data_IF_137860016285
#
_entry.id   IF_137860016285
#
_cell.length_a   1.000
_cell.length_b   1.000
_cell.length_c   1.000
_cell.angle_alpha   90.00
_cell.angle_beta   90.00
_cell.angle_gamma   90.00
#
_symmetry.space_group_name_H-M   'P 1'
#
loop_
_entity.id
_entity.type
_entity.pdbx_description
1 polymer ?
#
# COMPACT_ATOMS: atom_id res chain seq x y z
N UNK A 1 42.42 50.63 -11.95
CA UNK A 1 41.80 50.23 -13.63
C UNK A 1 42.91 49.02 -13.91
N UNK A 2 43.55 49.05 -13.95
CA UNK A 2 44.75 48.01 -14.87
C UNK A 2 44.25 46.43 -14.55
N UNK A 3 44.48 46.58 -12.33
CA UNK A 3 44.21 45.08 -11.97
C UNK A 3 42.75 44.13 -12.70
N UNK A 4 41.62 44.96 -12.44
CA UNK A 4 40.37 44.26 -13.11
C UNK A 4 40.48 44.10 -14.50
N UNK A 5 41.28 44.84 -15.54
CA UNK A 5 41.66 44.37 -16.75
C UNK A 5 42.84 42.69 -16.92
N UNK A 6 43.40 42.66 -16.00
CA UNK A 6 44.33 41.80 -16.13
C UNK A 6 43.28 40.57 -15.24
N UNK A 7 42.19 40.89 -14.33
CA UNK A 7 41.50 39.65 -13.81
C UNK A 7 40.74 39.32 -14.86
N UNK A 8 40.24 40.61 -15.73
CA UNK A 8 39.30 40.37 -16.62
C UNK A 8 39.99 38.75 -17.33
N UNK A 9 41.13 39.26 -18.22
CA UNK A 9 41.63 38.35 -19.15
C UNK A 9 42.05 37.27 -18.68
N UNK A 10 42.61 37.05 -17.46
CA UNK A 10 42.39 35.86 -16.61
C UNK A 10 40.99 35.09 -16.52
N UNK A 11 40.28 35.36 -16.19
CA UNK A 11 38.77 34.75 -16.32
C UNK A 11 38.46 34.40 -17.77
N UNK A 12 38.51 35.47 -18.50
CA UNK A 12 38.30 34.87 -19.92
C UNK A 12 39.31 33.81 -20.23
N UNK A 13 40.97 33.55 -20.18
CA UNK A 13 41.12 32.56 -20.29
C UNK A 13 40.82 31.00 -19.77
N UNK A 14 40.46 30.87 -18.60
CA UNK A 14 39.71 29.74 -17.46
C UNK A 14 38.59 29.53 -18.49
N UNK A 15 38.02 30.47 -18.81
CA UNK A 15 36.47 30.76 -19.72
C UNK A 15 36.77 29.37 -21.01
N UNK A 16 37.71 30.01 -21.47
CA UNK A 16 38.17 29.76 -22.77
C UNK A 16 38.81 28.37 -22.87
N UNK A 17 39.48 28.13 -22.14
CA UNK A 17 40.20 26.36 -21.97
C UNK A 17 39.55 25.51 -21.40
N UNK A 18 38.13 25.78 -20.34
CA UNK A 18 37.20 25.54 -19.59
C UNK A 18 35.57 24.73 -21.30
N UNK A 19 35.68 26.06 -21.80
CA UNK A 19 34.87 25.74 -23.14
C UNK A 19 35.70 24.61 -23.91
N UNK A 20 37.14 25.13 -24.22
CA UNK A 20 37.58 23.83 -25.40
C UNK A 20 37.90 22.82 -25.17
N UNK A 21 37.64 22.54 -23.44
CA UNK A 21 37.60 21.12 -23.25
C UNK A 21 36.11 20.10 -23.44
N UNK A 22 35.18 21.49 -23.34
CA UNK A 22 33.63 20.53 -23.47
C UNK A 22 33.41 20.99 -24.86
N UNK A 23 33.93 21.48 -25.71
CA UNK A 23 33.98 21.73 -27.08
C UNK A 23 34.07 20.41 -28.03
N UNK A 24 34.92 19.26 -27.11
CA UNK A 24 35.21 17.88 -27.78
C UNK A 24 34.35 17.08 -27.41
N UNK A 25 32.93 17.07 -26.96
CA UNK A 25 31.96 16.19 -26.40
C UNK A 25 30.81 16.20 -27.33
N UNK A 26 30.89 17.23 -28.33
CA UNK A 26 29.70 17.43 -29.31
C UNK A 26 30.18 17.05 -31.17
N UNK A 27 29.65 15.59 -30.89
CA UNK A 27 29.04 15.06 -32.33
C UNK A 27 28.48 15.56 -32.34
N UNK A 28 28.74 15.84 -34.24
CA UNK A 28 27.20 16.86 -34.46
C UNK A 28 25.84 16.02 -34.33
N UNK A 29 24.87 16.42 -34.55
CA UNK A 29 23.42 15.55 -34.38
C UNK A 29 23.44 15.10 -36.03
N UNK A 30 23.65 13.64 -35.91
CA UNK A 30 23.49 12.98 -37.69
C UNK A 30 22.05 13.14 -37.30
N UNK A 31 21.39 13.57 -38.80
CA UNK A 31 20.06 13.68 -39.47
C UNK A 31 19.51 11.85 -38.87
N UNK A 32 18.44 11.58 -38.63
CA UNK A 32 17.59 11.25 -38.76
C UNK A 32 17.31 9.53 -39.59
N UNK A 33 17.70 8.73 -38.66
CA UNK A 33 17.60 7.12 -38.94
C UNK A 33 16.10 6.80 -38.97
N UNK A 34 15.48 6.25 -39.87
CA UNK A 34 14.24 5.98 -40.41
C UNK A 34 13.80 4.62 -39.25
N UNK A 35 12.52 4.77 -38.72
CA UNK A 35 12.06 4.44 -37.71
C UNK A 35 11.75 2.46 -37.45
N UNK A 36 12.80 2.14 -37.37
CA UNK A 36 12.44 1.00 -37.14
C UNK A 36 11.58 0.17 -36.33
N UNK A 37 10.72 -0.76 -37.02
CA UNK A 37 9.45 -1.22 -36.59
C UNK A 37 9.89 -2.12 -34.83
N UNK A 38 8.85 -1.91 -34.22
CA UNK A 38 8.93 -2.26 -32.74
C UNK A 38 9.30 -3.30 -32.59
N UNK A 39 10.47 -3.34 -31.55
CA UNK A 39 11.02 -4.84 -31.06
C UNK A 39 9.44 -5.02 -29.76
N UNK A 40 9.47 -6.45 -29.99
CA UNK A 40 8.34 -6.87 -28.96
C UNK A 40 8.98 -6.83 -27.63
N UNK A 41 8.01 -6.25 -26.37
CA UNK A 41 8.37 -5.85 -25.79
C UNK A 41 9.48 -7.49 -25.33
N UNK A 42 10.97 -6.52 -24.41
CA UNK A 42 11.46 -8.29 -23.95
C UNK A 42 10.57 -8.17 -22.20
N UNK A 43 9.53 -9.38 -22.32
CA UNK A 43 9.19 -9.89 -20.98
C UNK A 43 10.15 -10.28 -20.12
N UNK A 44 10.12 -9.84 -19.18
CA UNK A 44 11.34 -9.98 -17.65
C UNK A 44 11.29 -11.47 -17.66
N UNK A 45 12.40 -11.96 -18.10
CA UNK A 45 12.28 -13.27 -17.43
C UNK A 45 12.26 -13.36 -15.86
N UNK A 46 11.39 -13.25 -14.89
CA UNK A 46 11.57 -13.56 -13.75
C UNK A 46 12.65 -14.69 -13.10
N UNK A 47 14.01 -14.59 -12.57
CA UNK A 47 14.72 -15.93 -12.15
C UNK A 47 13.82 -16.51 -11.41
N UNK A 48 13.70 -18.04 -12.04
CA UNK A 48 13.06 -19.29 -11.52
C UNK A 48 13.00 -19.78 -10.41
N UNK A 49 12.11 -19.12 -9.43
CA UNK A 49 11.82 -19.43 -7.92
C UNK A 49 10.91 -21.28 -8.71
N UNK A 50 11.65 -21.54 -7.79
CA UNK A 50 11.21 -23.30 -7.68
C UNK A 50 9.55 -23.13 -7.06
N UNK A 51 8.81 -23.32 -7.79
CA UNK A 51 6.78 -23.25 -7.80
C UNK A 51 7.28 -23.84 -5.98
N UNK A 52 6.92 -23.12 -4.54
CA UNK A 52 6.57 -23.70 -4.07
C UNK A 52 4.85 -24.00 -4.10
N UNK A 53 4.12 -25.23 -3.89
CA UNK A 53 2.74 -25.03 -4.36
C UNK A 53 1.89 -24.05 -3.50
N UNK A 54 1.54 -22.64 -4.05
CA UNK A 54 1.08 -21.93 -3.93
C UNK A 54 0.17 -21.84 -4.72
N UNK A 55 -1.68 -21.93 -3.67
CA UNK A 55 -3.00 -21.96 -4.57
C UNK A 55 -3.16 -21.27 -5.43
N UNK A 56 -3.36 -22.31 -6.98
CA UNK A 56 -3.44 -22.02 -8.48
C UNK A 56 -4.61 -20.83 -8.53
N UNK A 57 -3.95 -19.57 -9.00
CA UNK A 57 -5.19 -18.71 -9.28
C UNK A 57 -6.08 -19.13 -10.32
N UNK A 58 -7.54 -19.20 -9.49
CA UNK A 58 -8.65 -19.78 -10.18
C UNK A 58 -8.62 -18.89 -11.34
N UNK A 59 -9.33 -19.13 -12.92
CA UNK A 59 -10.08 -18.38 -13.44
C UNK A 59 -11.17 -18.42 -13.19
N UNK A 60 -12.08 -16.98 -14.09
CA UNK A 60 -13.16 -16.68 -13.78
C UNK A 60 -13.94 -17.51 -14.19
N UNK A 61 -13.89 -18.25 -15.12
CA UNK A 61 -14.87 -19.69 -15.42
C UNK A 61 -14.77 -21.26 -14.37
N UNK A 62 -14.12 -20.72 -13.78
CA UNK A 62 -13.08 -21.73 -12.54
C UNK A 62 -14.11 -21.31 -11.47
N UNK A 63 -14.53 -20.30 -11.13
CA UNK A 63 -14.85 -19.43 -10.74
C UNK A 63 -16.40 -19.66 -9.91
N UNK A 64 -16.97 -19.15 -11.49
CA UNK A 64 -18.43 -19.09 -11.96
C UNK A 64 -18.86 -20.77 -11.85
N UNK A 65 -18.10 -21.66 -12.02
CA UNK A 65 -18.32 -23.34 -12.30
C UNK A 65 -18.24 -23.82 -10.31
N UNK A 66 -17.42 -23.19 -9.53
CA UNK A 66 -17.23 -23.61 -8.35
C UNK A 66 -18.84 -22.95 -7.83
N UNK A 67 -18.92 -21.94 -7.77
CA UNK A 67 -20.55 -20.85 -7.57
C UNK A 67 -21.71 -21.83 -7.71
N UNK A 68 -21.31 -22.45 -8.80
CA UNK A 68 -22.75 -22.98 -9.65
C UNK A 68 -22.82 -24.44 -9.02
N UNK A 69 -21.84 -24.90 -9.02
CA UNK A 69 -21.59 -26.19 -8.35
C UNK A 69 -21.75 -26.55 -6.75
N UNK A 70 -21.45 -25.25 -5.90
CA UNK A 70 -21.77 -25.52 -4.56
C UNK A 70 -23.43 -25.18 -4.55
N UNK A 71 -24.06 -24.38 -5.69
CA UNK A 71 -25.66 -24.62 -5.47
C UNK A 71 -26.47 -25.85 -5.28
N UNK A 72 -26.05 -26.72 -5.83
CA UNK A 72 -26.62 -27.96 -6.28
C UNK A 72 -26.35 -28.84 -4.97
N UNK A 73 -26.96 -28.57 -3.63
CA UNK A 73 -26.59 -29.01 -3.19
C UNK A 73 -28.36 -29.39 -2.81
N UNK A 74 -28.56 -30.79 -3.37
CA UNK A 74 -30.21 -31.68 -3.45
C UNK A 74 -30.15 -31.26 -1.60
N UNK A 75 -31.90 -30.94 -1.35
CA UNK A 75 -31.90 -30.88 -0.12
C UNK A 75 -32.29 -32.67 0.05
N UNK A 76 -31.37 -32.56 1.04
CA UNK A 76 -31.71 -33.74 2.33
C UNK A 76 -33.04 -33.66 2.54
N UNK A 77 -33.89 -34.49 2.68
CA UNK A 77 -34.93 -34.71 3.29
C UNK A 77 -35.18 -34.52 5.05
N UNK A 78 -34.76 -33.40 5.65
CA UNK A 78 -34.61 -33.11 6.74
C UNK A 78 -35.98 -33.91 7.53
N UNK A 79 -35.82 -35.17 8.07
CA UNK A 79 -36.61 -35.67 9.28
C UNK A 79 -37.00 -34.61 10.17
N UNK A 80 -38.25 -34.10 10.27
CA UNK A 80 -38.57 -33.31 11.47
C UNK A 80 -37.97 -34.34 12.87
N UNK A 81 -37.42 -33.23 13.89
CA UNK A 81 -37.02 -33.78 14.68
C UNK A 81 -38.51 -34.10 15.40
N UNK A 82 -38.76 -35.41 16.53
CA UNK A 82 -39.96 -35.41 16.86
C UNK A 82 -40.29 -34.39 17.96
N UNK A 83 -41.81 -34.24 17.76
CA UNK A 83 -42.19 -32.96 18.78
C UNK A 83 -42.08 -32.92 19.87
N UNK A 84 -41.29 -32.11 21.11
CA UNK A 84 -41.39 -32.42 22.25
C UNK A 84 -42.97 -32.94 22.93
N UNK A 85 -42.60 -34.32 23.48
CA UNK A 85 -43.79 -34.38 24.00
C UNK A 85 -44.13 -33.43 25.60
N UNK A 86 -44.82 -32.41 25.37
CA UNK A 86 -44.93 -31.39 26.50
C UNK A 86 -45.69 -31.96 27.98
N UNK A 87 -44.99 -32.48 28.46
CA UNK A 87 -45.38 -33.25 29.55
C UNK A 87 -46.45 -31.69 30.20
N UNK A 88 -47.79 -31.54 30.33
CA UNK A 88 -48.40 -30.82 30.73
C UNK A 88 -48.65 -30.83 32.93
N UNK A 89 -47.66 -30.19 32.92
CA UNK A 89 -47.43 -29.50 34.24
C UNK A 89 -49.05 -28.86 34.76
N UNK A 90 -49.42 -28.95 35.46
CA UNK A 90 -50.79 -28.36 35.91
C UNK A 90 -50.41 -27.53 36.92
N UNK A 91 -50.42 -26.00 36.96
CA UNK A 91 -49.40 -24.80 37.72
C UNK A 91 -50.61 -24.35 38.79
N UNK A 92 -51.22 -24.87 38.87
CA UNK A 92 -53.10 -24.27 39.75
C UNK A 92 -52.26 -24.48 40.99
N UNK A 93 -52.20 -26.06 41.33
CA UNK A 93 -51.66 -26.25 42.61
C UNK A 93 -50.81 -25.70 43.93
N UNK A 94 -50.11 -25.02 43.32
CA UNK A 94 -48.57 -24.71 43.68
C UNK A 94 -48.29 -22.75 43.60
N UNK A 95 -49.70 -22.04 43.48
CA UNK A 95 -49.72 -20.59 43.81
C UNK A 95 -50.07 -20.41 45.14
N UNK A 96 -48.98 -20.38 46.29
CA UNK A 96 -48.94 -19.56 46.83
C UNK A 96 -49.60 -17.91 46.92
N UNK A 97 -50.60 -17.95 47.64
CA UNK A 97 -50.58 -16.14 47.87
C UNK A 97 -49.56 -15.18 48.48
N UNK A 98 -48.28 -15.26 47.48
CA UNK A 98 -47.47 -14.28 47.99
C UNK A 98 -48.16 -12.80 47.54
N UNK A 99 -48.77 -11.84 47.83
CA UNK A 99 -48.98 -10.45 47.80
C UNK A 99 -47.49 -9.92 48.37
N UNK A 100 -47.20 -10.10 47.37
CA UNK A 100 -45.72 -9.25 47.15
C UNK A 100 -45.85 -7.78 46.28
N UNK A 101 -45.95 -6.75 47.27
CA UNK A 101 -46.35 -5.44 47.01
C UNK A 101 -45.29 -5.22 45.88
N UNK A 102 -46.36 -4.60 44.57
CA UNK A 102 -45.75 -4.50 43.20
C UNK A 102 -45.39 -2.96 42.77
N UNK A 103 -45.17 -2.15 44.28
CA UNK A 103 -44.74 -0.62 44.73
C UNK A 103 -42.52 -1.06 43.77
N UNK A 104 -43.48 -0.15 42.19
CA UNK A 104 -41.98 -0.54 41.34
C UNK A 104 -40.95 0.58 41.76
N UNK A 105 -39.67 -0.61 41.98
CA UNK A 105 -38.42 0.28 42.09
C UNK A 105 -38.60 0.76 41.23
N UNK A 106 -37.87 1.80 40.88
CA UNK A 106 -37.46 2.94 39.31
C UNK A 106 -36.47 2.22 38.22
N UNK A 107 -37.23 1.80 37.48
CA UNK A 107 -36.73 0.33 36.65
C UNK A 107 -35.78 1.60 35.78
N UNK A 108 -35.01 2.22 35.67
CA UNK A 108 -33.81 3.21 35.26
C UNK A 108 -33.04 1.89 34.17
N UNK A 109 -34.32 1.95 32.80
CA UNK A 109 -33.87 0.96 31.74
C UNK A 109 -32.39 1.66 31.15
N UNK A 110 -32.04 2.46 31.34
CA UNK A 110 -30.57 3.07 31.08
C UNK A 110 -29.23 2.81 31.38
N UNK A 111 -29.70 2.23 32.86
CA UNK A 111 -28.74 1.92 33.73
C UNK A 111 -28.49 -0.24 33.83
N UNK A 112 -29.50 -0.58 33.43
CA UNK A 112 -29.19 -1.67 33.76
C UNK A 112 -29.52 -2.86 32.69
N UNK A 113 -29.56 -2.12 31.40
CA UNK A 113 -29.51 -3.13 30.27
C UNK A 113 -28.44 -3.05 29.50
N UNK A 114 -27.68 -4.11 29.39
CA UNK A 114 -26.58 -4.63 28.59
C UNK A 114 -26.55 -3.85 27.19
N UNK A 115 -28.06 -4.34 26.61
CA UNK A 115 -28.69 -3.64 25.31
C UNK A 115 -28.17 -2.36 25.40
N UNK A 116 -28.66 -1.81 26.18
CA UNK A 116 -28.76 0.02 26.35
C UNK A 116 -27.01 0.46 25.88
N UNK A 117 -26.33 -0.35 26.94
CA UNK A 117 -24.49 -0.22 26.72
C UNK A 117 -24.26 -0.45 25.68
N UNK A 118 -24.90 -1.79 24.77
CA UNK A 118 -24.25 -2.14 23.96
C UNK A 118 -24.67 -1.02 22.36
N UNK A 119 -25.48 -0.85 22.44
CA UNK A 119 -26.37 0.50 21.91
C UNK A 119 -25.60 1.57 21.35
N UNK A 120 -25.44 2.13 22.62
CA UNK A 120 -24.50 3.29 22.68
C UNK A 120 -22.70 3.72 22.51
N UNK A 121 -21.89 2.17 22.47
CA UNK A 121 -21.03 1.64 22.33
C UNK A 121 -20.76 1.64 20.65
N UNK A 122 -21.87 0.93 19.95
CA UNK A 122 -21.53 1.23 18.60
C UNK A 122 -22.03 2.62 18.41
N UNK A 123 -23.36 3.31 18.43
CA UNK A 123 -23.23 4.71 18.24
C UNK A 123 -21.82 5.26 18.46
N UNK A 124 -21.01 5.24 19.19
CA UNK A 124 -20.03 6.13 19.39
C UNK A 124 -19.04 5.66 18.54
N UNK A 125 -18.61 4.08 18.28
CA UNK A 125 -18.09 3.63 17.12
C UNK A 125 -18.53 3.62 16.12
N UNK A 126 -19.34 4.14 15.75
CA UNK A 126 -20.00 4.51 14.69
C UNK A 126 -19.85 5.75 13.94
N UNK A 127 -19.56 6.74 15.28
CA UNK A 127 -19.34 8.12 15.04
C UNK A 127 -17.42 8.36 14.89
N UNK A 128 -16.92 7.68 15.82
CA UNK A 128 -15.20 7.53 15.95
C UNK A 128 -15.00 7.02 14.50
N UNK A 129 -15.50 6.92 13.71
CA UNK A 129 -14.88 5.67 11.99
C UNK A 129 -14.44 6.83 11.43
N UNK A 130 -13.58 6.50 10.81
CA UNK A 130 -12.89 7.94 9.93
C UNK A 130 -13.64 7.71 9.17
N UNK A 131 -13.98 8.57 8.25
CA UNK A 131 -14.78 9.16 6.54
C UNK A 131 -13.89 8.40 5.58
N UNK A 132 -14.91 8.01 4.81
CA UNK A 132 -14.18 7.51 3.71
C UNK A 132 -13.48 8.08 2.55
N UNK A 133 -13.48 9.40 3.29
CA UNK A 133 -12.22 10.26 2.44
C UNK A 133 -11.41 10.41 3.18
N UNK A 134 -11.23 10.67 4.58
CA UNK A 134 -9.99 10.27 5.41
C UNK A 134 -9.37 9.12 5.08
N UNK A 135 -9.88 8.08 5.23
CA UNK A 135 -9.43 6.39 4.61
C UNK A 135 -8.80 6.87 3.81
N UNK A 136 -9.38 7.30 2.11
CA UNK A 136 -9.10 7.17 1.35
C UNK A 136 -7.89 8.63 0.84
N UNK A 137 -7.65 9.03 1.88
CA UNK A 137 -6.64 9.90 1.96
C UNK A 137 -6.73 11.02 0.71
N UNK A 138 -8.07 11.53 0.02
CA UNK A 138 -7.97 12.35 -1.15
C UNK A 138 -7.19 13.48 -1.50
N UNK A 139 -7.19 13.98 0.02
CA UNK A 139 -6.36 15.04 -0.30
C UNK A 139 -4.44 15.13 0.29
N UNK A 140 -3.83 14.03 0.41
CA UNK A 140 -2.59 13.39 0.21
C UNK A 140 -2.47 13.00 -1.69
N UNK A 141 -3.36 13.18 -2.59
CA UNK A 141 -3.17 12.68 -3.48
C UNK A 141 -2.42 13.93 -4.77
N UNK A 142 -1.19 14.11 -4.86
CA UNK A 142 -0.40 15.16 -5.89
C UNK A 142 -1.44 14.78 -7.30
N UNK A 143 -0.95 15.69 -8.06
CA UNK A 143 -2.18 15.82 -9.52
C UNK A 143 -1.23 14.43 -10.62
N UNK A 144 -0.59 13.65 -10.22
CA UNK A 144 -0.18 12.68 -10.74
C UNK A 144 -0.62 11.59 -10.55
N UNK A 145 -1.24 10.87 -11.30
CA UNK A 145 -1.45 9.77 -11.08
C UNK A 145 -0.85 8.13 -10.44
N UNK A 146 -0.68 7.54 -9.45
CA UNK A 146 -0.20 6.60 -8.79
C UNK A 146 0.86 7.23 -7.60
N UNK A 147 1.37 8.56 -7.47
CA UNK A 147 1.79 8.93 -6.13
C UNK A 147 1.88 9.70 -5.10
N UNK A 148 1.79 9.09 -4.18
CA UNK A 148 1.25 9.73 -2.86
C UNK A 148 2.40 10.38 -2.03
N UNK A 149 1.76 11.53 -1.46
CA UNK A 149 3.19 12.38 -0.89
C UNK A 149 4.07 11.77 0.16
N UNK A 150 3.74 10.67 0.62
CA UNK A 150 4.64 10.18 1.35
C UNK A 150 5.71 9.43 0.47
N UNK A 151 5.79 9.11 -0.62
CA UNK A 151 6.66 8.86 -1.33
C UNK A 151 7.82 10.18 -1.95
N UNK A 152 7.36 11.46 -1.69
CA UNK A 152 8.07 12.57 -2.03
C UNK A 152 9.03 12.87 -1.18
N UNK A 153 8.76 12.32 0.10
CA UNK A 153 9.15 12.93 1.36
C UNK A 153 10.70 11.96 1.53
N UNK A 154 11.09 10.78 0.90
CA UNK A 154 12.48 10.51 0.88
C UNK A 154 13.20 11.34 0.10
N UNK A 155 14.40 11.58 0.81
CA UNK A 155 15.27 12.83 0.13
C UNK A 155 15.83 12.14 -0.95
N UNK A 156 16.16 12.66 -1.66
CA UNK A 156 16.85 11.97 -3.03
C UNK A 156 18.23 12.36 -2.37
N UNK A 157 18.43 11.06 -2.41
CA UNK A 157 20.35 10.78 -1.67
C UNK A 157 20.99 11.13 -2.72
N UNK A 158 21.86 12.13 -2.20
CA UNK A 158 23.03 12.79 -3.54
C UNK A 158 24.59 11.87 -3.42
N UNK A 159 23.72 10.48 -4.70
CA UNK A 159 25.15 9.87 -4.61
C UNK A 159 26.15 10.31 -4.14
N UNK A 160 26.71 11.07 -4.74
CA UNK A 160 28.31 11.91 -4.72
C UNK A 160 28.82 12.67 -3.90
N UNK A 161 27.76 12.88 -3.14
CA UNK A 161 28.17 13.41 -1.77
C UNK A 161 28.28 12.01 -0.56
N UNK A 162 27.20 11.42 -0.99
CA UNK A 162 27.66 9.61 -0.19
C UNK A 162 29.04 8.99 -0.67
N UNK A 163 29.22 9.28 -2.26
CA UNK A 163 31.14 9.16 -2.54
C UNK A 163 32.06 9.78 -1.79
N UNK A 164 32.06 11.09 -1.73
CA UNK A 164 33.00 11.68 -1.04
C UNK A 164 33.28 11.23 0.15
N UNK A 165 32.08 11.23 0.89
CA UNK A 165 32.02 10.65 2.20
C UNK A 165 32.54 9.90 2.39
N UNK A 166 32.56 8.63 1.59
CA UNK A 166 33.21 7.45 2.07
C UNK A 166 34.91 6.92 1.17
N UNK A 167 35.14 8.40 0.76
CA UNK A 167 36.68 8.09 0.20
C UNK A 167 37.73 8.84 1.77
N UNK A 168 37.21 8.80 2.44
CA UNK A 168 37.87 8.58 4.00
C UNK A 168 38.25 7.70 4.30
N UNK A 169 37.59 6.76 4.09
CA UNK A 169 38.22 5.27 4.83
C UNK A 169 38.31 4.36 3.44
N UNK A 170 39.52 3.39 4.20
CA UNK A 170 39.72 2.16 3.26
C UNK A 170 38.69 1.22 3.03
N UNK A 171 37.97 1.16 3.78
CA UNK A 171 37.06 -0.12 3.51
C UNK A 171 35.95 0.74 2.36
N UNK A 172 35.46 2.12 2.16
CA UNK A 172 34.64 3.03 1.58
C UNK A 172 35.79 3.57 0.44
N UNK A 173 36.42 3.60 -0.17
CA UNK A 173 37.53 3.28 -1.13
C UNK A 173 36.88 1.80 -1.98
N UNK A 174 37.75 0.89 -1.74
CA UNK A 174 36.76 -0.17 -1.87
C UNK A 174 35.64 -0.08 -2.62
N UNK A 175 34.40 0.26 -1.71
CA UNK A 175 32.95 0.43 -2.36
C UNK A 175 33.35 1.61 -3.43
N UNK A 176 33.54 2.43 -2.98
CA UNK A 176 33.39 3.76 -4.67
C UNK A 176 34.18 2.95 -6.17
N UNK A 177 34.96 2.22 -6.05
CA UNK A 177 35.88 1.32 -7.07
C UNK A 177 34.56 0.68 -7.56
N UNK A 178 33.87 -0.23 -6.52
CA UNK A 178 32.62 -1.39 -7.38
C UNK A 178 31.90 -1.00 -7.47
N UNK A 179 31.14 0.32 -6.87
CA UNK A 179 30.18 1.09 -7.24
C UNK A 179 30.50 2.13 -9.00
N UNK A 180 31.48 2.25 -8.60
CA UNK A 180 31.65 3.38 -10.15
C UNK A 180 32.07 1.84 -11.16
N UNK A 181 32.67 0.97 -10.91
CA UNK A 181 32.53 -0.47 -12.20
C UNK A 181 30.91 -0.53 -12.34
N UNK A 182 30.20 -0.74 -11.77
CA UNK A 182 28.50 -1.06 -11.74
C UNK A 182 27.70 0.35 -12.45
N UNK A 183 28.06 1.25 -12.08
CA UNK A 183 27.97 2.71 -12.85
C UNK A 183 28.31 2.87 -14.48
N UNK A 184 29.25 2.52 -14.40
CA UNK A 184 29.93 2.69 -16.06
C UNK A 184 29.87 1.42 -16.78
N UNK A 185 28.91 0.16 -16.64
CA UNK A 185 28.53 -0.79 -17.16
C UNK A 185 27.37 -0.40 -18.38
N UNK A 186 28.15 -0.01 -19.69
CA UNK A 186 26.86 0.60 -20.79
C UNK A 186 26.28 -0.18 -20.47
N UNK A 187 24.98 -0.43 -20.58
CA UNK A 187 24.05 -1.36 -20.84
C UNK A 187 23.50 -1.70 -22.10
#
# INVERSE_FOLDING_TARGET
MKDFQVWFYIILGIIYVVARFMKKTEQPPKDLAPKRPEKPVQRYEQPASKPAPGPRTLTFEELLKEITESKTVEPKPVTPPPAPQTDYVDYDDDLSEEEESLEEEEYDYRKRDQVYNAYEEAKRQAFERPSLEETMKAGETVGSYGKFKAFQEAPQRNLMEEYLGNLHDPEGWKKAVVMSEVLNRKF
#
